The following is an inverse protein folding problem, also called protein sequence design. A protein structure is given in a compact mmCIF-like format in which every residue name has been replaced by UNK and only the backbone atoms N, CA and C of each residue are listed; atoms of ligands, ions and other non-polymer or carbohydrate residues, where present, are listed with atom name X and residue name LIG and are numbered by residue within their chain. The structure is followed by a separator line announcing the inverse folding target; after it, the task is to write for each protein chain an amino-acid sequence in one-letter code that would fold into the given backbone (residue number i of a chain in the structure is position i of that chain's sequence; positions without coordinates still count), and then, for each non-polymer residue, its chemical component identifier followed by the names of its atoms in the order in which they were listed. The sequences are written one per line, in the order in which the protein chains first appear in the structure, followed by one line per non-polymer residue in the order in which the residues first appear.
data_IF_276102545869
#
_entry.id   IF_276102545869
#
_cell.length_a   1.000
_cell.length_b   1.000
_cell.length_c   1.000
_cell.angle_alpha   90.00
_cell.angle_beta   90.00
_cell.angle_gamma   90.00
#
_symmetry.space_group_name_H-M   'P 1'
#
loop_
_entity.id
_entity.type
_entity.pdbx_description
1 polymer ?
#
# COMPACT_ATOMS: atom_id res chain seq x y z
N UNK A 1 -4.35 -1.48 0.94
CA UNK A 1 -3.12 -0.89 1.59
C UNK A 1 -2.32 -1.97 2.02
N UNK A 2 -3.01 -2.78 2.96
CA UNK A 2 -2.58 -3.61 4.01
C UNK A 2 -1.99 -4.86 3.05
N UNK A 3 -2.54 -5.38 2.21
CA UNK A 3 -1.88 -6.23 0.81
C UNK A 3 -0.32 -5.79 0.35
N UNK A 4 -0.60 -4.17 -0.25
CA UNK A 4 0.75 -3.94 -0.80
C UNK A 4 1.71 -3.64 0.55
N UNK A 5 1.49 -3.55 2.19
CA UNK A 5 2.90 -3.55 2.85
C UNK A 5 3.17 -4.83 3.02
N UNK A 6 2.28 -6.16 2.98
CA UNK A 6 2.75 -7.02 3.83
C UNK A 6 3.27 -8.13 2.67
N UNK A 7 2.84 -7.83 1.60
CA UNK A 7 3.01 -9.08 0.35
C UNK A 7 3.36 -8.27 -0.84
N UNK A 8 3.17 -6.82 -0.92
CA UNK A 8 4.12 -6.48 -1.80
C UNK A 8 3.07 -6.32 -3.25
N UNK A 9 2.06 -6.53 -2.46
CA UNK A 9 0.30 -6.63 -4.03
C UNK A 9 -0.15 -5.37 -3.97
N UNK A 10 -0.22 -4.91 -5.14
CA UNK A 10 -0.83 -3.46 -5.37
C UNK A 10 -2.35 -3.90 -6.38
N UNK A 11 -3.23 -3.94 -5.05
CA UNK A 11 -4.39 -4.43 -6.42
C UNK A 11 -5.18 -3.30 -6.12
N UNK A 12 -5.86 -3.60 -7.11
CA UNK A 12 -7.08 -2.27 -7.33
C UNK A 12 -8.52 -2.26 -6.38
N UNK A 13 -9.05 -1.50 -5.77
CA UNK A 13 -10.25 -1.42 -5.22
C UNK A 13 -11.00 -2.74 -4.68
N UNK A 14 -11.53 -3.81 -5.42
CA UNK A 14 -12.25 -4.46 -5.89
C UNK A 14 -11.25 -5.83 -5.08
N UNK A 15 -9.58 -6.00 -5.30
CA UNK A 15 -9.34 -6.81 -4.68
C UNK A 15 -8.60 -6.29 -2.64
N UNK A 16 -9.44 -5.22 -3.10
CA UNK A 16 -8.88 -5.22 -1.46
C UNK A 16 -10.32 -5.32 -0.58
N UNK A 17 -11.68 -5.14 -1.38
CA UNK A 17 -12.64 -5.41 -1.02
C UNK A 17 -12.85 -7.59 -0.34
N UNK A 18 -12.02 -7.95 -1.43
CA UNK A 18 -11.49 -9.81 -1.47
C UNK A 18 -11.19 -9.96 -0.18
N UNK A 19 -9.70 -8.62 0.16
CA UNK A 19 -8.70 -9.30 1.60
C UNK A 19 -9.74 -8.91 2.44
N UNK A 20 -10.91 -7.98 2.56
CA UNK A 20 -11.14 -7.77 3.56
C UNK A 20 -12.28 -8.31 4.04
N UNK A 21 -13.49 -8.94 3.16
CA UNK A 21 -13.95 -10.30 3.22
C UNK A 21 -13.46 -11.08 3.82
N UNK A 22 -12.71 -11.65 3.39
CA UNK A 22 -11.68 -13.12 3.98
C UNK A 22 -11.14 -12.32 5.63
N UNK A 23 -10.52 -11.54 5.83
CA UNK A 23 -10.31 -10.74 7.43
C UNK A 23 -11.55 -11.35 8.22
N UNK A 24 -12.58 -10.62 7.68
CA UNK A 24 -14.13 -10.55 8.40
C UNK A 24 -14.26 -12.09 8.56
N UNK A 25 -14.27 -13.07 7.75
CA UNK A 25 -14.87 -14.40 7.71
C UNK A 25 -13.83 -14.83 8.62
N UNK A 26 -12.30 -14.99 8.49
CA UNK A 26 -11.57 -15.68 9.36
C UNK A 26 -12.07 -15.35 10.71
N UNK A 27 -11.66 -13.97 11.20
CA UNK A 27 -12.15 -13.62 11.97
C UNK A 27 -13.43 -14.14 13.01
N UNK A 28 -14.10 -13.90 12.29
CA UNK A 28 -15.24 -14.65 12.95
C UNK A 28 -15.62 -16.26 12.78
N UNK A 29 -14.48 -16.87 12.51
CA UNK A 29 -14.49 -18.41 12.26
C UNK A 29 -15.10 -18.95 11.46
N UNK A 30 -15.83 -18.40 10.04
CA UNK A 30 -16.10 -19.05 9.27
C UNK A 30 -15.39 -19.89 8.53
N UNK A 31 -14.14 -18.97 8.09
CA UNK A 31 -13.34 -19.89 7.37
C UNK A 31 -12.28 -20.12 8.73
N UNK A 32 -12.18 -21.45 9.08
CA UNK A 32 -11.31 -22.62 10.35
C UNK A 32 -9.89 -21.45 9.86
N UNK A 33 -8.93 -21.50 11.12
CA UNK A 33 -7.64 -20.86 10.71
C UNK A 33 -6.67 -21.80 10.78
N UNK A 34 -7.44 -22.93 10.51
CA UNK A 34 -5.88 -24.40 9.81
C UNK A 34 -6.51 -24.64 8.46
N UNK A 35 -7.92 -24.11 7.90
CA UNK A 35 -7.73 -24.26 6.68
C UNK A 35 -7.15 -23.25 5.39
N UNK A 36 -7.13 -23.87 4.27
CA UNK A 36 -6.58 -22.80 3.01
C UNK A 36 -7.21 -22.72 2.70
N UNK A 37 -7.07 -21.50 1.80
CA UNK A 37 -7.93 -20.17 1.44
C UNK A 37 -7.19 -19.55 -0.23
N UNK A 38 -7.60 -19.76 -1.30
CA UNK A 38 -7.67 -18.92 -2.51
C UNK A 38 -8.13 -17.66 -2.22
N UNK A 39 -6.92 -16.53 -2.32
CA UNK A 39 -7.69 -15.22 -2.82
C UNK A 39 -7.46 -14.25 -4.23
N UNK A 40 -8.41 -14.32 -4.91
CA UNK A 40 -8.19 -13.84 -6.23
C UNK A 40 -8.17 -12.59 -6.58
N UNK A 41 -6.69 -12.20 -6.48
CA UNK A 41 -6.63 -10.85 -6.86
C UNK A 41 -6.37 -10.25 -8.29
N UNK A 42 -7.41 -9.93 -9.08
CA UNK A 42 -7.03 -9.67 -10.78
C UNK A 42 -7.04 -8.32 -11.24
N UNK A 43 -6.99 -7.65 -10.08
CA UNK A 43 -6.91 -6.19 -10.79
C UNK A 43 -5.62 -5.38 -10.18
N UNK A 44 -5.26 -4.56 -11.30
CA UNK A 44 -3.95 -3.64 -10.82
C UNK A 44 -4.26 -2.45 -9.62
N UNK A 45 -3.61 -1.92 -8.65
CA UNK A 45 -3.70 -0.18 -8.25
C UNK A 45 -4.34 0.59 -9.01
N UNK A 46 -3.28 0.10 -10.08
CA UNK A 46 -3.38 1.70 -11.41
C UNK A 46 -4.37 2.08 -11.55
N UNK A 47 -5.57 1.55 -11.36
CA UNK A 47 -7.09 1.31 -11.99
C UNK A 47 -7.48 2.56 -11.46
N UNK A 48 -7.27 2.34 -9.65
CA UNK A 48 -7.99 2.82 -8.84
C UNK A 48 -6.82 3.74 -8.06
N UNK A 49 -5.86 4.78 -8.78
CA UNK A 49 -5.08 5.12 -7.76
C UNK A 49 -5.25 6.61 -6.90
N UNK A 50 -6.43 7.28 -7.39
CA UNK A 50 -7.60 7.97 -6.10
C UNK A 50 -7.81 7.43 -5.24
N UNK A 51 -7.93 5.92 -5.04
CA UNK A 51 -8.41 5.32 -3.53
C UNK A 51 -6.96 5.74 -2.75
N UNK A 52 -6.24 5.88 -3.00
CA UNK A 52 -4.57 5.02 -2.17
C UNK A 52 -3.97 6.73 -2.17
N UNK A 53 -4.09 7.67 -2.86
CA UNK A 53 -3.21 8.90 -3.06
C UNK A 53 -3.50 9.52 -2.08
N UNK A 54 -4.16 9.19 -0.96
CA UNK A 54 -3.92 10.36 0.16
C UNK A 54 -3.10 9.60 1.29
N UNK A 55 -2.60 8.09 0.80
CA UNK A 55 -1.71 7.20 1.82
C UNK A 55 -0.34 6.76 1.30
N UNK A 56 0.20 7.20 -0.11
CA UNK A 56 0.65 7.22 -0.91
C UNK A 56 2.19 7.95 -0.66
N UNK A 57 1.96 8.75 0.31
CA UNK A 57 2.96 10.17 0.54
C UNK A 57 2.70 11.19 -0.14
N UNK A 58 3.45 11.98 -0.97
CA UNK A 58 3.67 13.69 -1.30
C UNK A 58 4.28 13.03 -2.73
N UNK A 59 4.02 13.53 -3.54
CA UNK A 59 5.65 13.75 -4.71
C UNK A 59 5.45 14.66 -4.65
N UNK A 60 6.83 15.05 -4.71
CA UNK A 60 7.99 16.29 -4.91
C UNK A 60 8.20 16.36 -6.42
N UNK A 61 8.15 17.40 -6.84
CA UNK A 61 9.00 17.92 -8.42
C UNK A 61 10.26 18.49 -7.74
N UNK A 62 11.40 17.68 -8.92
CA UNK A 62 12.50 18.35 -8.27
C UNK A 62 13.27 18.64 -10.30
N UNK A 63 14.18 18.92 -10.34
CA UNK A 63 14.78 18.77 -11.51
C UNK A 63 15.70 17.38 -11.80
N UNK A 64 16.23 16.89 -13.17
CA UNK A 64 16.77 16.08 -13.29
C UNK A 64 18.08 16.48 -13.05
N UNK A 65 18.74 16.86 -11.59
CA UNK A 65 19.53 16.44 -10.90
C UNK A 65 19.73 15.78 -10.08
N UNK A 66 21.26 15.22 -9.78
CA UNK A 66 21.79 14.33 -8.43
C UNK A 66 21.89 15.73 -6.98
N UNK A 67 22.00 16.62 -7.69
CA UNK A 67 22.49 17.24 -6.33
C UNK A 67 21.47 17.90 -5.46
N UNK A 68 20.11 18.17 -6.53
CA UNK A 68 18.33 18.42 -5.98
C UNK A 68 18.27 17.11 -5.69
N UNK A 69 18.01 15.78 -5.82
CA UNK A 69 17.31 14.56 -5.26
C UNK A 69 19.04 14.17 -3.94
N UNK A 70 19.56 14.68 -3.62
CA UNK A 70 20.59 14.64 -2.82
C UNK A 70 19.59 15.96 -1.56
N UNK A 71 19.98 16.85 -2.14
CA UNK A 71 19.25 18.07 -0.65
C UNK A 71 18.23 17.58 -0.56
N UNK A 72 16.93 17.14 -1.50
CA UNK A 72 16.15 16.66 -1.16
C UNK A 72 16.29 15.74 0.13
N UNK A 73 16.82 14.77 -0.05
CA UNK A 73 17.05 13.44 0.87
C UNK A 73 16.91 13.87 2.25
N UNK A 74 18.70 14.59 2.53
CA UNK A 74 19.35 15.42 3.49
C UNK A 74 18.26 16.39 4.01
N UNK A 75 17.34 16.67 3.60
CA UNK A 75 15.65 17.33 3.66
C UNK A 75 14.50 16.85 4.79
N UNK A 76 14.48 15.53 4.34
CA UNK A 76 13.66 14.93 4.57
C UNK A 76 14.52 13.75 6.23
N UNK A 77 15.89 13.77 6.06
CA UNK A 77 16.37 13.37 7.31
C UNK A 77 16.34 14.42 8.47
N UNK A 78 16.23 15.23 7.94
CA UNK A 78 16.42 16.74 8.99
C UNK A 78 15.04 16.75 9.93
N UNK A 79 13.62 16.57 8.97
CA UNK A 79 12.14 16.46 9.41
C UNK A 79 12.28 14.84 10.65
N UNK A 80 13.01 13.83 9.80
CA UNK A 80 12.81 12.64 10.76
C UNK A 80 13.25 12.50 11.96
N UNK A 81 14.31 13.39 11.86
CA UNK A 81 15.21 13.43 13.58
C UNK A 81 14.72 14.53 14.57
N UNK A 82 13.65 15.01 14.08
CA UNK A 82 13.03 15.80 15.30
C UNK A 82 11.71 14.97 16.00
N UNK A 83 11.47 13.97 16.11
CA UNK A 83 10.33 13.40 17.00
C UNK A 83 10.77 12.68 17.36
#
# INVERSE_FOLDING_TARGET
KLLAETEGIFSETAGGVTVGVAKKLIASGVIPADDSAVLCVTGNGLKTLDAVENHAGHTREISPSLREFDALLDSDKTLTATK
#
